data_IF_257115226926
#
_entry.id   IF_257115226926
#
_cell.length_a   1.000
_cell.length_b   1.000
_cell.length_c   1.000
_cell.angle_alpha   90.00
_cell.angle_beta   90.00
_cell.angle_gamma   90.00
#
_symmetry.space_group_name_H-M   'P 1'
#
loop_
_entity.id
_entity.type
_entity.pdbx_description
1 polymer ?
#
# COMPACT_ATOMS: atom_id res chain seq x y z
N UNK A 1 0.58 -74.82 20.08
CA UNK A 1 0.75 -73.87 19.36
C UNK A 1 -0.17 -72.60 18.87
N UNK A 2 0.83 -71.27 19.62
CA UNK A 2 0.29 -70.26 19.78
C UNK A 2 -0.30 -69.61 18.90
N UNK A 3 -1.18 -68.86 18.57
CA UNK A 3 -1.97 -68.23 18.02
C UNK A 3 -2.01 -66.54 18.68
N UNK A 4 -0.58 -66.10 18.27
CA UNK A 4 -0.64 -64.26 18.27
C UNK A 4 -1.50 -63.88 17.92
N UNK A 5 -2.13 -62.83 18.43
CA UNK A 5 -2.80 -61.69 18.99
C UNK A 5 -3.01 -60.71 18.26
N UNK A 6 -2.26 -60.28 17.07
CA UNK A 6 -2.19 -58.81 16.57
C UNK A 6 -2.85 -57.63 16.83
N UNK A 7 -2.10 -56.52 17.14
CA UNK A 7 -2.70 -55.49 17.91
C UNK A 7 -2.97 -54.77 16.42
N UNK A 8 -4.54 -54.00 16.64
CA UNK A 8 -5.63 -53.12 16.01
C UNK A 8 -4.50 -52.01 15.32
N UNK A 9 -4.33 -52.08 14.45
CA UNK A 9 -3.85 -50.54 14.01
C UNK A 9 -5.04 -49.32 14.19
N UNK A 10 -3.89 -48.39 15.20
CA UNK A 10 -5.02 -47.16 15.31
C UNK A 10 -4.70 -46.18 14.12
N UNK A 11 -5.95 -46.08 13.45
CA UNK A 11 -6.41 -45.37 12.18
C UNK A 11 -6.32 -43.54 12.62
N UNK A 12 -5.21 -43.28 13.20
CA UNK A 12 -5.44 -42.36 12.88
C UNK A 12 -5.16 -41.21 11.76
N UNK A 13 -6.54 -41.07 11.17
CA UNK A 13 -6.91 -40.18 10.64
C UNK A 13 -6.92 -38.54 10.80
N UNK A 14 -5.45 -38.32 10.88
CA UNK A 14 -5.33 -36.90 10.82
C UNK A 14 -5.65 -36.05 10.01
N UNK A 15 -6.79 -35.63 9.97
CA UNK A 15 -7.61 -34.77 9.41
C UNK A 15 -7.10 -33.42 9.35
N UNK A 16 -5.96 -32.89 7.98
CA UNK A 16 -5.29 -32.49 7.58
C UNK A 16 -6.21 -31.17 7.67
N UNK A 17 -6.21 -29.97 8.00
CA UNK A 17 -6.78 -29.48 7.55
C UNK A 17 -6.59 -28.39 6.41
N UNK A 18 -8.03 -28.96 5.58
CA UNK A 18 -7.97 -29.01 4.08
C UNK A 18 -7.74 -27.94 4.01
N UNK A 19 -6.17 -26.94 3.55
CA UNK A 19 -5.56 -25.85 3.49
C UNK A 19 -6.38 -25.36 1.96
N UNK A 20 -7.07 -24.45 1.58
CA UNK A 20 -7.54 -23.76 -0.04
C UNK A 20 -6.44 -23.47 -0.86
N UNK A 21 -6.61 -24.50 -2.14
CA UNK A 21 -5.44 -23.68 -3.04
C UNK A 21 -5.15 -23.03 -3.09
N UNK A 22 -5.51 -21.41 -3.49
CA UNK A 22 -5.10 -20.23 -3.37
C UNK A 22 -4.68 -20.10 -2.49
N UNK A 23 -4.74 -20.15 -1.19
CA UNK A 23 -3.54 -19.94 0.04
C UNK A 23 -2.49 -20.81 -0.13
N UNK A 24 -2.42 -21.96 -0.68
CA UNK A 24 -1.42 -23.36 -0.96
C UNK A 24 -0.01 -22.08 -1.62
N UNK A 25 -0.97 -21.58 -2.95
CA UNK A 25 -0.20 -20.67 -4.03
C UNK A 25 0.50 -19.64 -3.39
N UNK A 26 -0.49 -19.14 -2.57
CA UNK A 26 0.24 -17.96 -1.65
C UNK A 26 1.38 -18.26 -0.69
N UNK A 27 1.21 -19.24 -0.16
CA UNK A 27 2.64 -19.42 0.61
C UNK A 27 3.53 -20.04 -0.60
N UNK A 28 3.57 -20.57 -1.67
CA UNK A 28 4.47 -20.50 -2.63
C UNK A 28 5.05 -19.60 -2.91
N UNK A 29 4.22 -18.22 -3.20
CA UNK A 29 4.71 -17.37 -3.99
C UNK A 29 5.71 -16.35 -2.79
N UNK A 30 5.03 -16.87 -1.55
CA UNK A 30 6.07 -16.21 -0.56
C UNK A 30 7.08 -16.55 -0.40
N UNK A 31 7.44 -18.10 -0.11
CA UNK A 31 8.56 -18.64 -0.46
C UNK A 31 9.74 -18.29 -1.56
N UNK A 32 9.41 -17.73 -2.83
CA UNK A 32 9.96 -17.31 -3.67
C UNK A 32 10.98 -15.82 -3.57
N UNK A 33 9.96 -15.66 -2.56
CA UNK A 33 10.85 -14.03 -2.28
C UNK A 33 11.53 -14.48 -0.49
N UNK A 34 12.12 -15.70 -0.26
CA UNK A 34 12.24 -16.00 0.43
C UNK A 34 11.89 -15.58 2.09
N UNK A 35 10.62 -15.00 1.94
CA UNK A 35 9.52 -14.66 3.15
C UNK A 35 9.14 -16.15 3.51
N UNK A 36 9.54 -16.51 4.85
CA UNK A 36 9.40 -17.97 5.62
C UNK A 36 8.44 -17.57 6.81
N UNK A 37 8.59 -16.54 7.55
CA UNK A 37 8.04 -15.76 8.72
C UNK A 37 6.85 -14.81 8.50
N UNK A 38 5.62 -15.69 8.32
CA UNK A 38 4.50 -14.35 7.74
C UNK A 38 3.22 -14.89 8.69
N UNK A 39 2.74 -13.50 9.68
CA UNK A 39 1.14 -14.49 10.16
C UNK A 39 0.03 -14.74 9.37
N UNK A 40 -0.97 -16.02 10.00
CA UNK A 40 -1.91 -16.63 9.20
C UNK A 40 -2.68 -15.78 8.07
N UNK A 41 -2.83 -15.09 8.66
CA UNK A 41 -4.07 -14.12 8.04
C UNK A 41 -3.66 -13.35 6.92
N UNK A 42 -2.51 -13.19 6.53
CA UNK A 42 -1.89 -12.40 5.39
C UNK A 42 -1.99 -13.12 3.91
N UNK A 43 -2.10 -14.54 3.82
CA UNK A 43 -2.67 -14.76 2.56
C UNK A 43 -4.24 -14.74 2.69
N UNK A 44 -4.92 -14.64 3.50
CA UNK A 44 -6.69 -14.04 3.49
C UNK A 44 -6.61 -13.11 3.03
N UNK A 45 -6.04 -11.80 3.69
CA UNK A 45 -5.93 -10.61 3.56
C UNK A 45 -5.60 -9.98 2.34
N UNK A 46 -4.47 -10.87 1.01
CA UNK A 46 -4.27 -10.33 -0.04
C UNK A 46 -4.81 -11.09 -0.53
N UNK A 47 -5.51 -12.26 -0.57
CA UNK A 47 -6.78 -12.63 -1.45
C UNK A 47 -7.88 -12.32 -1.45
N UNK A 48 -8.46 -11.48 -0.74
CA UNK A 48 -9.40 -10.04 -0.39
C UNK A 48 -9.20 -9.14 -1.16
N UNK A 49 -7.66 -8.42 -0.85
CA UNK A 49 -7.43 -7.57 -1.53
C UNK A 49 -7.65 -8.36 -3.00
N UNK A 50 -6.92 -9.08 -3.94
CA UNK A 50 -6.98 -9.84 -5.32
C UNK A 50 -8.65 -9.35 -5.81
N UNK A 51 -8.83 -10.31 -5.48
CA UNK A 51 -10.57 -10.21 -5.54
C UNK A 51 -11.46 -9.31 -5.46
N UNK A 52 -11.40 -8.01 -4.59
CA UNK A 52 -11.62 -6.57 -4.74
C UNK A 52 -11.18 -5.80 -6.01
N UNK A 53 -9.80 -5.95 -5.52
CA UNK A 53 -9.31 -5.08 -6.98
C UNK A 53 -9.35 -5.76 -8.30
N UNK A 54 -9.60 -7.16 -8.78
CA UNK A 54 -10.30 -7.85 -9.87
C UNK A 54 -11.63 -7.41 -10.03
N UNK A 55 -12.74 -7.38 -9.15
CA UNK A 55 -13.78 -6.89 -9.31
C UNK A 55 -13.96 -5.39 -9.86
N UNK A 56 -12.76 -4.64 -9.15
CA UNK A 56 -13.21 -2.74 -9.14
C UNK A 56 -12.42 -3.05 -11.08
N UNK A 57 -11.75 -3.32 -11.58
CA UNK A 57 -11.17 -3.51 -12.88
C UNK A 57 -12.04 -3.85 -13.63
N UNK A 58 -12.65 -5.01 -13.09
CA UNK A 58 -13.59 -5.65 -14.34
C UNK A 58 -14.93 -4.86 -14.37
N UNK A 59 -15.36 -4.00 -13.60
CA UNK A 59 -16.47 -3.13 -13.63
C UNK A 59 -16.38 -2.18 -14.50
N UNK A 60 -15.05 -1.31 -14.08
CA UNK A 60 -13.93 -0.05 -14.85
C UNK A 60 -13.54 -1.04 -16.78
N UNK A 61 -13.45 -1.74 -16.84
CA UNK A 61 -13.33 -2.39 -18.27
C UNK A 61 -14.68 -2.74 -18.75
N UNK A 62 -16.42 -3.24 -17.87
CA UNK A 62 -17.41 -3.23 -18.65
C UNK A 62 -17.81 -1.99 -19.26
N UNK A 63 -17.64 -0.94 -18.36
CA UNK A 63 -17.79 0.38 -18.43
C UNK A 63 -17.24 1.27 -19.74
N UNK A 64 -15.78 0.86 -19.87
CA UNK A 64 -15.42 0.79 -21.12
C UNK A 64 -15.61 0.01 -22.67
N UNK A 65 -16.11 -1.19 -22.79
CA UNK A 65 -16.30 -1.83 -23.19
C UNK A 65 -18.05 -1.05 -23.42
N UNK A 66 -18.99 -0.57 -22.92
CA UNK A 66 -19.85 0.06 -23.28
C UNK A 66 -19.95 1.15 -23.62
N UNK A 67 -18.92 2.29 -23.55
CA UNK A 67 -18.38 3.49 -24.04
C UNK A 67 -17.98 2.79 -25.92
N UNK A 68 -17.56 2.16 -26.18
CA UNK A 68 -17.04 1.77 -27.44
C UNK A 68 -18.08 1.71 -28.36
N UNK A 69 -19.10 1.03 -27.65
CA UNK A 69 -20.57 0.72 -28.67
C UNK A 69 -20.65 1.96 -29.20
N UNK A 70 -21.04 2.78 -28.35
CA UNK A 70 -21.79 4.26 -28.34
C UNK A 70 -20.48 4.83 -29.92
N UNK A 71 -19.72 4.68 -29.93
CA UNK A 71 -18.54 5.40 -30.75
C UNK A 71 -18.39 4.64 -32.25
N UNK A 72 -18.60 3.43 -32.56
CA UNK A 72 -18.60 2.01 -33.34
C UNK A 72 -20.42 2.04 -33.53
N UNK A 73 -20.29 2.41 -34.34
CA UNK A 73 -22.49 2.03 -34.31
C UNK A 73 -21.88 0.17 -35.87
N UNK A 74 -21.41 -0.52 -35.05
CA UNK A 74 -21.59 -2.13 -35.52
C UNK A 74 -22.56 -3.02 -34.63
N UNK A 75 -23.82 -3.35 -35.06
CA UNK A 75 -24.19 -4.22 -34.13
C UNK A 75 -23.77 -5.42 -33.47
N UNK A 76 -22.11 -5.82 -33.84
CA UNK A 76 -22.10 -7.56 -33.67
C UNK A 76 -20.72 -7.28 -32.45
N UNK A 77 -20.47 -6.08 -31.71
CA UNK A 77 -19.23 -6.13 -30.51
C UNK A 77 -19.95 -6.18 -29.46
N UNK A 78 -20.37 -7.74 -29.17
CA UNK A 78 -21.26 -8.30 -28.19
C UNK A 78 -20.71 -8.08 -26.82
N UNK A 79 -21.69 -8.47 -25.43
CA UNK A 79 -21.20 -8.28 -24.31
C UNK A 79 -19.67 -8.82 -23.42
N UNK A 80 -18.86 -8.82 -24.92
CA UNK A 80 -17.72 -9.24 -24.58
C UNK A 80 -16.31 -8.52 -23.99
N UNK A 81 -15.73 -8.33 -23.09
CA UNK A 81 -15.40 -7.39 -22.16
C UNK A 81 -13.33 -7.88 -23.32
N UNK A 82 -12.96 -6.68 -23.92
CA UNK A 82 -12.00 -7.25 -24.76
C UNK A 82 -10.40 -7.01 -23.71
N UNK A 83 -8.99 -7.49 -24.19
CA UNK A 83 -8.19 -7.24 -23.38
C UNK A 83 -7.55 -5.92 -23.24
N UNK A 84 -8.56 -4.86 -24.22
CA UNK A 84 -7.80 -3.76 -24.36
C UNK A 84 -8.41 -2.97 -23.55
N UNK A 85 -9.59 -3.00 -23.15
CA UNK A 85 -10.23 -2.15 -22.07
C UNK A 85 -10.12 -2.48 -20.59
N UNK A 86 -9.57 -3.98 -20.15
CA UNK A 86 -8.98 -4.26 -19.14
C UNK A 86 -7.93 -4.20 -19.45
N UNK A 87 -7.14 -3.57 -20.23
CA UNK A 87 -5.22 -2.72 -20.23
C UNK A 87 -5.92 -1.20 -19.52
N UNK A 88 -6.94 -0.38 -20.77
CA UNK A 88 -7.09 0.84 -20.29
C UNK A 88 -7.63 0.84 -18.30
N UNK A 89 -8.64 0.01 -18.45
CA UNK A 89 -9.39 0.32 -16.85
C UNK A 89 -7.82 0.19 -15.68
N UNK A 90 -6.93 -1.09 -16.07
CA UNK A 90 -5.60 -1.42 -15.19
C UNK A 90 -4.63 0.18 -15.36
N UNK A 91 -4.58 1.09 -16.47
CA UNK A 91 -3.67 2.24 -16.55
C UNK A 91 -4.17 3.13 -15.87
N UNK A 92 -5.41 3.45 -16.15
CA UNK A 92 -6.31 4.62 -15.44
C UNK A 92 -6.03 4.56 -13.66
N UNK A 93 -6.49 3.28 -13.17
CA UNK A 93 -5.82 2.83 -11.58
C UNK A 93 -4.35 3.34 -11.14
N UNK A 94 -3.23 2.67 -12.23
CA UNK A 94 -1.79 2.89 -12.23
C UNK A 94 -1.36 4.22 -11.63
N UNK A 95 -2.08 5.23 -12.42
CA UNK A 95 -1.88 6.59 -12.46
C UNK A 95 -1.80 7.27 -10.55
N UNK A 96 -2.59 6.97 -9.88
CA UNK A 96 -2.76 7.25 -8.55
C UNK A 96 -2.82 6.58 -7.33
N UNK A 97 -3.04 4.88 -7.87
CA UNK A 97 -3.17 3.70 -6.52
C UNK A 97 -1.32 3.51 -6.46
N UNK A 98 -0.63 2.98 -7.62
CA UNK A 98 0.41 1.80 -7.41
C UNK A 98 1.50 2.65 -7.26
N UNK A 99 2.41 3.21 -6.88
CA UNK A 99 3.78 3.25 -6.92
C UNK A 99 4.40 2.94 -8.25
N UNK A 100 4.43 4.42 -9.50
CA UNK A 100 5.21 4.46 -10.84
C UNK A 100 6.44 3.62 -10.36
N UNK A 101 7.38 3.63 -11.72
CA UNK A 101 8.88 3.25 -11.47
C UNK A 101 9.45 4.18 -11.18
N UNK A 102 10.18 4.34 -10.30
CA UNK A 102 10.85 5.58 -9.62
C UNK A 102 11.77 6.64 -10.73
N UNK A 103 10.83 8.19 -10.61
CA UNK A 103 11.09 9.23 -11.89
C UNK A 103 12.40 9.98 -11.62
N UNK A 104 13.69 8.78 -11.85
CA UNK A 104 14.66 9.11 -11.46
C UNK A 104 15.52 10.43 -11.88
N UNK A 105 14.83 11.20 -13.39
CA UNK A 105 15.24 12.39 -14.05
C UNK A 105 14.66 13.46 -13.14
N UNK A 106 13.27 13.20 -12.80
CA UNK A 106 12.67 14.10 -12.03
C UNK A 106 13.32 14.27 -10.63
N UNK A 107 13.68 13.23 -9.64
CA UNK A 107 14.48 13.35 -8.78
C UNK A 107 15.77 14.06 -8.47
N UNK A 108 16.49 13.70 -9.28
CA UNK A 108 17.71 14.30 -10.02
C UNK A 108 17.85 15.55 -10.13
N UNK A 109 17.22 16.51 -11.46
CA UNK A 109 16.86 17.60 -11.26
C UNK A 109 16.15 18.61 -10.37
N UNK A 110 15.31 18.07 -9.28
CA UNK A 110 15.09 18.23 -7.88
C UNK A 110 16.25 18.24 -7.12
N UNK A 111 16.90 17.07 -6.77
CA UNK A 111 17.78 17.26 -6.26
C UNK A 111 19.15 18.42 -6.27
N UNK A 112 19.47 18.69 -8.16
CA UNK A 112 20.07 19.48 -8.16
C UNK A 112 19.90 21.29 -8.02
N UNK A 113 18.81 21.78 -8.16
CA UNK A 113 18.07 22.75 -7.57
C UNK A 113 17.85 22.86 -6.15
N UNK A 114 17.95 22.10 -5.30
CA UNK A 114 17.93 21.65 -3.90
C UNK A 114 19.32 21.88 -3.13
N UNK A 115 20.44 21.63 -3.70
CA UNK A 115 21.58 21.50 -3.74
C UNK A 115 22.39 22.12 -4.48
N UNK A 116 21.68 23.07 -5.29
CA UNK A 116 22.62 24.30 -5.75
C UNK A 116 22.28 25.59 -4.39
N UNK A 117 21.73 25.47 -3.74
CA UNK A 117 21.90 26.44 -2.28
C UNK A 117 22.86 25.77 -1.62
N UNK A 118 23.92 26.35 -1.17
CA UNK A 118 24.97 25.96 -0.14
C UNK A 118 24.93 25.85 0.93
N UNK A 119 25.47 24.91 1.95
CA UNK A 119 25.09 24.49 3.52
C UNK A 119 25.34 26.24 3.94
N UNK A 120 24.20 26.61 4.90
CA UNK A 120 24.45 27.16 5.92
C UNK A 120 25.96 27.45 6.85
N UNK A 121 26.61 28.35 7.02
CA UNK A 121 27.43 28.11 7.84
C UNK A 121 27.21 28.06 9.05
N UNK A 122 28.27 26.69 9.89
CA UNK A 122 27.74 26.31 11.15
C UNK A 122 28.98 26.88 12.20
N UNK A 123 28.01 27.31 13.49
CA UNK A 123 28.88 27.62 14.65
C UNK A 123 29.60 26.26 15.04
N UNK A 124 31.08 26.69 15.76
CA UNK A 124 31.66 25.36 16.32
C UNK A 124 31.46 25.66 17.77
N UNK A 125 30.41 25.58 17.88
CA UNK A 125 30.08 25.00 19.33
C UNK A 125 29.50 23.70 19.64
N UNK A 126 29.87 22.69 20.43
CA UNK A 126 29.89 21.45 20.99
C UNK A 126 28.33 21.78 21.37
N UNK A 127 27.31 20.69 20.45
CA UNK A 127 25.70 20.82 21.06
C UNK A 127 24.93 20.72 19.59
N UNK A 128 23.29 20.87 19.85
CA UNK A 128 22.54 21.07 18.81
C UNK A 128 21.98 22.22 19.02
N UNK A 129 22.00 22.60 17.28
CA UNK A 129 21.66 24.05 17.03
C UNK A 129 20.03 23.94 16.90
N UNK A 130 19.02 23.99 17.95
CA UNK A 130 17.40 24.46 17.88
C UNK A 130 17.32 25.27 16.99
N UNK A 131 16.39 25.32 16.19
CA UNK A 131 15.62 26.39 15.16
C UNK A 131 15.46 27.15 16.51
N UNK A 132 14.67 28.73 16.13
CA UNK A 132 14.19 29.76 17.09
C UNK A 132 12.99 29.09 17.43
N UNK A 133 12.99 29.54 18.89
CA UNK A 133 11.73 29.09 19.41
C UNK A 133 10.78 28.77 19.18
N UNK A 134 10.28 30.18 18.31
CA UNK A 134 8.92 30.01 17.33
C UNK A 134 8.39 28.96 16.51
N UNK A 135 9.53 28.24 15.92
CA UNK A 135 9.50 26.88 15.33
C UNK A 135 10.17 25.82 16.07
N UNK A 136 10.03 25.49 17.15
CA UNK A 136 10.10 24.70 18.16
C UNK A 136 9.10 24.02 18.73
N UNK A 137 8.87 22.90 18.58
CA UNK A 137 7.23 22.53 19.20
C UNK A 137 7.96 22.49 20.47
N UNK A 138 7.83 23.19 21.30
CA UNK A 138 7.56 23.29 22.82
C UNK A 138 6.44 22.35 23.76
N UNK A 139 6.96 21.57 23.99
CA UNK A 139 5.66 20.21 24.55
C UNK A 139 4.65 20.83 25.54
N UNK A 140 3.78 21.83 24.89
CA UNK A 140 2.99 23.02 25.25
C UNK A 140 1.13 22.46 25.01
N UNK A 141 0.69 22.46 26.90
CA UNK A 141 -0.83 22.24 26.94
C UNK A 141 -1.27 22.89 25.56
N UNK A 142 -2.28 22.54 24.92
CA UNK A 142 -3.21 23.08 23.90
C UNK A 142 -3.99 24.06 24.31
N UNK A 143 -4.27 24.39 25.80
CA UNK A 143 -4.91 25.41 26.27
C UNK A 143 -3.80 26.78 26.17
N UNK A 144 -2.37 26.61 26.51
CA UNK A 144 -1.32 27.59 27.11
C UNK A 144 -1.55 28.46 25.29
N UNK A 145 -2.14 28.25 24.30
CA UNK A 145 -2.01 29.06 23.60
C UNK A 145 -2.57 30.43 23.08
N UNK A 146 -4.25 30.32 23.46
CA UNK A 146 -4.96 31.16 23.73
C UNK A 146 -4.18 32.45 24.85
N UNK A 147 -4.07 32.20 25.87
CA UNK A 147 -3.53 32.48 26.60
C UNK A 147 -2.53 33.49 26.68
N UNK A 148 -1.20 33.11 26.16
CA UNK A 148 -0.28 34.23 25.18
C UNK A 148 -0.83 34.71 24.58
N UNK A 149 -1.65 34.43 23.41
CA UNK A 149 -1.65 34.99 21.95
C UNK A 149 -2.65 36.61 23.19
N UNK A 150 -3.75 36.50 24.38
CA UNK A 150 -4.07 37.44 25.11
C UNK A 150 -2.97 38.16 26.15
N UNK A 151 -2.03 37.51 26.38
CA UNK A 151 -1.06 38.45 27.27
C UNK A 151 -0.51 38.93 25.92
N UNK A 152 0.18 38.63 24.94
CA UNK A 152 0.82 39.26 23.86
C UNK A 152 -0.38 40.69 23.53
N UNK A 153 -1.42 40.67 23.14
CA UNK A 153 -1.76 41.83 23.00
C UNK A 153 -2.33 42.31 23.85
N UNK A 154 -2.15 41.99 25.37
CA UNK A 154 -2.25 43.26 26.48
C UNK A 154 -0.82 43.95 26.59
N UNK A 155 0.08 43.16 26.16
CA UNK A 155 1.66 44.02 25.66
C UNK A 155 1.64 44.90 25.30
N UNK A 156 1.36 44.39 24.11
CA UNK A 156 1.37 45.53 22.76
C UNK A 156 0.47 46.60 22.76
N UNK A 157 -0.64 47.07 24.15
CA UNK A 157 -1.70 48.10 24.13
C UNK A 157 -0.73 48.52 25.85
N UNK A 158 0.43 48.96 26.06
CA UNK A 158 1.32 49.50 27.04
C UNK A 158 2.55 50.38 26.51
#
# INVERSE_FOLDING_TARGET
>A
MQSSSAPGALNQSSEQPVVPRDVRLLHLIFATQNIQNYQEHVPLQLMDFSHRYTTSVLKDALTYADHAKGTSGGPSSGNTVSTDDIRLAIAARTNHQFKPTPPKELLLELAHERNSKSLPPVIPKWGLHLPPEKYCLTARDWDSFEQEQKENMKKKKR
#
